data_IF_401721746601
#
_entry.id   IF_401721746601
#
_cell.length_a   1.000
_cell.length_b   1.000
_cell.length_c   1.000
_cell.angle_alpha   90.00
_cell.angle_beta   90.00
_cell.angle_gamma   90.00
#
_symmetry.space_group_name_H-M   'P 1'
#
loop_
_entity.id
_entity.type
_entity.pdbx_description
1 polymer ?
2 non-polymer ?
3 non-polymer ?
4 non-polymer ?
5 water ?
#
# COMPACT_ATOMS: atom_id res chain seq x y z
N UNK A 2 -9.91 -5.19 -15.02
CA UNK A 2 -9.05 -5.70 -13.89
C UNK A 2 -9.80 -6.68 -12.99
N UNK A 3 -9.20 -7.83 -12.72
CA UNK A 3 -9.77 -8.77 -11.76
C UNK A 3 -8.95 -8.73 -10.49
N UNK A 4 -9.61 -8.50 -9.35
CA UNK A 4 -8.92 -8.44 -8.07
C UNK A 4 -9.11 -9.79 -7.42
N UNK A 5 -8.00 -10.38 -6.98
CA UNK A 5 -8.00 -11.70 -6.36
C UNK A 5 -7.09 -11.65 -5.13
N UNK A 6 -7.36 -12.52 -4.13
CA UNK A 6 -6.40 -12.65 -3.03
C UNK A 6 -5.10 -13.23 -3.58
N UNK A 7 -3.97 -12.80 -3.03
CA UNK A 7 -2.69 -13.43 -3.35
C UNK A 7 -1.93 -13.68 -2.06
N UNK A 8 -0.90 -14.51 -2.13
CA UNK A 8 -0.06 -14.81 -0.97
C UNK A 8 1.11 -13.87 -0.85
N UNK A 9 1.71 -13.76 0.34
CA UNK A 9 2.82 -12.83 0.48
C UNK A 9 3.90 -13.07 -0.56
N UNK A 10 4.25 -14.34 -0.76
CA UNK A 10 5.33 -14.70 -1.67
C UNK A 10 5.04 -14.26 -3.11
N UNK A 11 3.75 -14.12 -3.44
CA UNK A 11 3.35 -13.69 -4.79
C UNK A 11 3.61 -12.21 -5.10
N UNK A 12 3.92 -11.44 -4.05
CA UNK A 12 4.20 -10.00 -4.18
C UNK A 12 5.66 -9.68 -4.44
N UNK A 13 6.57 -10.61 -4.10
CA UNK A 13 8.00 -10.24 -4.10
C UNK A 13 8.54 -9.78 -5.45
N UNK A 14 8.14 -10.47 -6.53
CA UNK A 14 8.66 -10.14 -7.85
C UNK A 14 8.34 -8.71 -8.25
N UNK A 15 7.08 -8.31 -8.09
CA UNK A 15 6.70 -6.93 -8.43
C UNK A 15 7.20 -5.91 -7.42
N UNK A 16 7.27 -6.27 -6.13
CA UNK A 16 7.92 -5.34 -5.17
C UNK A 16 9.35 -5.08 -5.60
N UNK A 17 10.03 -6.15 -6.01
CA UNK A 17 11.43 -6.03 -6.40
C UNK A 17 11.57 -5.23 -7.70
N UNK A 18 10.73 -5.54 -8.68
CA UNK A 18 10.84 -4.92 -10.00
C UNK A 18 10.43 -3.45 -10.02
N UNK A 19 9.46 -3.09 -9.18
CA UNK A 19 8.89 -1.74 -9.19
C UNK A 19 9.42 -0.86 -8.06
N UNK A 20 9.43 -1.39 -6.84
CA UNK A 20 9.74 -0.58 -5.67
C UNK A 20 11.22 -0.59 -5.27
N UNK A 21 11.86 -1.76 -5.30
CA UNK A 21 13.23 -1.91 -4.78
C UNK A 21 14.19 -2.69 -5.71
N UNK A 22 14.31 -2.27 -6.99
CA UNK A 22 15.10 -3.04 -7.96
C UNK A 22 16.62 -3.05 -7.70
N UNK A 23 17.11 -2.09 -6.93
CA UNK A 23 18.56 -2.00 -6.67
C UNK A 23 19.01 -2.62 -5.34
N UNK A 24 18.08 -3.32 -4.68
CA UNK A 24 18.36 -4.08 -3.46
C UNK A 24 18.18 -5.58 -3.71
N UNK A 25 18.78 -6.45 -2.85
CA UNK A 25 18.48 -7.88 -2.95
C UNK A 25 17.00 -8.14 -2.73
N UNK A 26 16.51 -9.26 -3.27
CA UNK A 26 15.09 -9.66 -3.15
C UNK A 26 14.62 -9.72 -1.69
N UNK A 27 15.53 -10.07 -0.78
CA UNK A 27 15.21 -10.12 0.64
C UNK A 27 14.69 -8.79 1.20
N UNK A 28 15.08 -7.67 0.58
CA UNK A 28 14.61 -6.36 1.01
C UNK A 28 13.12 -6.20 0.75
N UNK A 29 12.59 -7.05 -0.12
CA UNK A 29 11.16 -7.03 -0.47
C UNK A 29 10.33 -7.97 0.39
N UNK A 30 10.99 -8.73 1.26
CA UNK A 30 10.30 -9.68 2.12
C UNK A 30 10.01 -8.97 3.43
N UNK A 31 9.05 -8.06 3.35
CA UNK A 31 8.72 -7.16 4.43
C UNK A 31 8.38 -7.96 5.67
N UNK A 32 8.98 -7.58 6.79
CA UNK A 32 8.74 -8.29 8.03
C UNK A 32 7.27 -8.15 8.44
N UNK A 33 6.63 -7.05 8.03
CA UNK A 33 5.22 -6.83 8.33
C UNK A 33 4.29 -7.86 7.66
N UNK A 34 4.75 -8.55 6.62
CA UNK A 34 3.95 -9.65 6.04
C UNK A 34 3.67 -10.74 7.08
N UNK A 35 4.52 -10.78 8.12
CA UNK A 35 4.40 -11.82 9.12
C UNK A 35 3.69 -11.34 10.37
N UNK A 36 3.04 -10.18 10.30
CA UNK A 36 2.25 -9.71 11.43
C UNK A 36 0.83 -10.24 11.33
N UNK A 37 0.23 -10.43 12.50
CA UNK A 37 -1.12 -10.99 12.58
C UNK A 37 -2.12 -10.27 11.64
N UNK A 38 -2.85 -11.07 10.86
CA UNK A 38 -3.97 -10.59 10.04
C UNK A 38 -3.58 -9.90 8.73
N UNK A 39 -2.29 -9.95 8.40
CA UNK A 39 -1.83 -9.45 7.10
C UNK A 39 -2.56 -10.11 5.94
N UNK A 40 -2.88 -9.32 4.92
CA UNK A 40 -3.47 -9.89 3.69
C UNK A 40 -3.00 -9.12 2.47
N UNK A 41 -3.12 -9.77 1.31
CA UNK A 41 -2.54 -9.22 0.09
C UNK A 41 -3.53 -9.37 -1.03
N UNK A 42 -3.56 -8.35 -1.88
CA UNK A 42 -4.45 -8.39 -3.06
C UNK A 42 -3.65 -8.22 -4.32
N UNK A 43 -4.09 -8.89 -5.38
CA UNK A 43 -3.47 -8.71 -6.70
C UNK A 43 -4.50 -8.30 -7.71
N UNK A 44 -4.07 -7.49 -8.68
CA UNK A 44 -4.91 -7.11 -9.81
C UNK A 44 -4.34 -7.79 -11.03
N UNK A 45 -5.22 -8.53 -11.71
CA UNK A 45 -4.86 -9.29 -12.90
C UNK A 45 -5.46 -8.73 -14.18
N UNK A 46 -4.64 -8.71 -15.22
CA UNK A 46 -5.07 -8.21 -16.52
C UNK A 46 -4.45 -9.07 -17.61
N UNK A 47 -5.29 -9.58 -18.53
CA UNK A 47 -4.82 -10.35 -19.68
C UNK A 47 -3.90 -11.51 -19.30
N UNK A 48 -4.22 -12.13 -18.17
CA UNK A 48 -3.52 -13.34 -17.73
C UNK A 48 -2.26 -13.10 -16.93
N UNK A 49 -2.08 -11.86 -16.46
CA UNK A 49 -0.85 -11.46 -15.77
C UNK A 49 -1.17 -10.68 -14.50
N UNK A 50 -0.43 -10.99 -13.43
CA UNK A 50 -0.46 -10.17 -12.20
C UNK A 50 0.26 -8.85 -12.49
N UNK A 51 -0.48 -7.75 -12.38
CA UNK A 51 0.09 -6.46 -12.74
C UNK A 51 -0.01 -5.38 -11.66
N UNK A 52 -0.64 -5.69 -10.52
CA UNK A 52 -0.78 -4.72 -9.43
C UNK A 52 -0.86 -5.49 -8.14
N UNK A 53 -0.26 -4.92 -7.10
CA UNK A 53 -0.19 -5.59 -5.79
C UNK A 53 -0.39 -4.59 -4.65
N UNK A 54 -0.90 -5.08 -3.52
CA UNK A 54 -1.07 -4.23 -2.34
C UNK A 54 -1.17 -5.12 -1.12
N UNK A 55 -0.53 -4.71 -0.03
CA UNK A 55 -0.45 -5.51 1.21
C UNK A 55 -0.91 -4.71 2.40
N UNK A 56 -1.63 -5.38 3.31
CA UNK A 56 -2.26 -4.67 4.43
C UNK A 56 -2.03 -5.44 5.71
N UNK A 57 -1.80 -4.73 6.82
CA UNK A 57 -1.77 -5.40 8.12
C UNK A 57 -2.17 -4.40 9.21
N UNK A 58 -2.63 -4.94 10.35
CA UNK A 58 -3.05 -4.06 11.44
C UNK A 58 -1.83 -3.42 12.09
N UNK A 59 -1.85 -2.09 12.17
CA UNK A 59 -0.78 -1.31 12.81
C UNK A 59 -1.34 0.04 13.20
N UNK A 60 -1.29 0.35 14.50
CA UNK A 60 -1.85 1.63 14.97
C UNK A 60 -0.76 2.65 15.08
N UNK A 61 -0.86 3.69 14.25
CA UNK A 61 0.10 4.79 14.22
C UNK A 61 -0.16 5.72 15.40
N UNK A 62 0.89 6.00 16.18
CA UNK A 62 0.76 6.82 17.39
C UNK A 62 0.22 8.22 17.11
N UNK A 63 0.38 8.66 15.87
CA UNK A 63 0.03 10.02 15.45
C UNK A 63 -1.29 10.16 14.67
N UNK A 64 -1.99 9.05 14.49
CA UNK A 64 -3.31 9.05 13.85
C UNK A 64 -4.33 8.54 14.83
N UNK A 65 -5.57 9.01 14.69
CA UNK A 65 -6.60 8.71 15.66
C UNK A 65 -7.59 7.70 15.15
N UNK A 66 -7.78 6.64 15.92
CA UNK A 66 -8.66 5.53 15.55
C UNK A 66 -8.23 4.26 16.25
N UNK A 67 -9.19 3.54 16.82
CA UNK A 67 -8.89 2.38 17.67
C UNK A 67 -8.22 1.23 16.90
N UNK A 68 -8.69 0.97 15.68
CA UNK A 68 -8.17 -0.12 14.86
C UNK A 68 -7.71 0.52 13.55
N UNK A 69 -6.43 0.36 13.24
CA UNK A 69 -5.87 0.97 12.03
C UNK A 69 -5.11 -0.08 11.24
N UNK A 70 -5.10 0.08 9.93
CA UNK A 70 -4.28 -0.76 9.07
C UNK A 70 -3.31 0.06 8.25
N UNK A 71 -2.13 -0.51 8.01
CA UNK A 71 -1.10 0.09 7.15
C UNK A 71 -1.05 -0.62 5.81
N UNK A 72 -0.95 0.17 4.74
CA UNK A 72 -0.69 -0.31 3.38
C UNK A 72 0.81 -0.28 3.10
N UNK A 73 1.31 -1.40 2.59
CA UNK A 73 2.69 -1.54 2.13
C UNK A 73 2.71 -2.17 0.75
N UNK A 74 3.77 -1.91 -0.02
CA UNK A 74 3.99 -2.65 -1.27
C UNK A 74 2.93 -2.35 -2.32
N UNK A 75 2.46 -1.10 -2.38
CA UNK A 75 1.51 -0.66 -3.42
C UNK A 75 2.25 -0.42 -4.74
N UNK A 76 1.94 -1.20 -5.77
CA UNK A 76 2.69 -1.07 -7.03
C UNK A 76 1.86 -1.59 -8.20
N UNK A 77 1.95 -0.89 -9.34
CA UNK A 77 1.37 -1.38 -10.59
C UNK A 77 2.46 -1.35 -11.66
N UNK A 78 2.50 -2.41 -12.46
CA UNK A 78 3.52 -2.56 -13.50
C UNK A 78 3.36 -1.54 -14.61
N UNK A 79 4.48 -0.96 -15.06
CA UNK A 79 4.50 -0.12 -16.29
C UNK A 79 3.88 -0.86 -17.47
N UNK A 80 3.06 -0.16 -18.25
CA UNK A 80 2.28 -0.81 -19.31
C UNK A 80 0.84 -1.01 -18.86
N UNK A 81 0.65 -1.06 -17.54
CA UNK A 81 -0.67 -1.35 -16.95
C UNK A 81 -1.18 -0.31 -15.95
N UNK A 82 -0.41 0.77 -15.77
CA UNK A 82 -0.87 1.90 -14.99
C UNK A 82 -1.95 2.68 -15.71
N UNK A 83 -2.70 3.47 -14.94
CA UNK A 83 -3.77 4.36 -15.45
C UNK A 83 -5.01 3.59 -15.92
N UNK A 84 -5.14 2.34 -15.45
CA UNK A 84 -6.29 1.45 -15.75
C UNK A 84 -7.20 1.22 -14.54
N UNK A 85 -6.95 1.94 -13.45
CA UNK A 85 -7.66 1.76 -12.16
C UNK A 85 -7.32 0.42 -11.46
N UNK A 86 -6.20 -0.20 -11.84
CA UNK A 86 -5.73 -1.40 -11.12
C UNK A 86 -5.50 -1.08 -9.64
N UNK A 87 -4.73 -0.03 -9.37
CA UNK A 87 -4.41 0.36 -8.00
C UNK A 87 -5.66 0.74 -7.24
N UNK A 88 -6.48 1.61 -7.83
CA UNK A 88 -7.74 2.01 -7.19
C UNK A 88 -8.64 0.82 -6.86
N UNK A 89 -8.69 -0.15 -7.77
CA UNK A 89 -9.49 -1.34 -7.57
C UNK A 89 -9.01 -2.15 -6.36
N UNK A 90 -7.68 -2.27 -6.21
CA UNK A 90 -7.14 -2.99 -5.04
C UNK A 90 -7.48 -2.29 -3.74
N UNK A 91 -7.35 -0.96 -3.75
CA UNK A 91 -7.64 -0.17 -2.57
C UNK A 91 -9.12 -0.23 -2.19
N UNK A 92 -10.00 -0.09 -3.17
CA UNK A 92 -11.43 -0.20 -2.85
C UNK A 92 -11.84 -1.57 -2.30
N UNK A 93 -11.29 -2.65 -2.88
CA UNK A 93 -11.54 -4.00 -2.41
C UNK A 93 -11.00 -4.15 -0.98
N UNK A 94 -9.80 -3.64 -0.73
CA UNK A 94 -9.23 -3.71 0.62
C UNK A 94 -10.10 -2.96 1.64
N UNK A 95 -10.64 -1.81 1.23
CA UNK A 95 -11.54 -1.03 2.10
C UNK A 95 -12.77 -1.83 2.54
N UNK A 96 -13.30 -2.66 1.65
CA UNK A 96 -14.41 -3.55 2.02
C UNK A 96 -14.01 -4.54 3.10
N UNK A 97 -12.84 -5.15 2.92
CA UNK A 97 -12.33 -6.12 3.86
C UNK A 97 -12.08 -5.42 5.19
N UNK A 98 -11.45 -4.25 5.14
CA UNK A 98 -11.11 -3.51 6.36
C UNK A 98 -12.35 -3.03 7.12
N UNK A 99 -13.33 -2.49 6.39
CA UNK A 99 -14.58 -2.05 7.02
C UNK A 99 -15.27 -3.24 7.69
N UNK A 100 -15.28 -4.39 7.01
CA UNK A 100 -15.92 -5.59 7.55
C UNK A 100 -15.21 -6.06 8.83
N UNK A 101 -13.91 -5.76 8.93
CA UNK A 101 -13.09 -6.10 10.10
C UNK A 101 -13.22 -5.08 11.24
N UNK A 102 -13.88 -3.97 10.96
CA UNK A 102 -14.06 -2.91 11.95
C UNK A 102 -12.90 -1.94 12.06
N UNK A 103 -12.07 -1.88 11.01
CA UNK A 103 -10.98 -0.92 10.98
C UNK A 103 -11.50 0.50 10.81
N UNK A 104 -10.85 1.45 11.49
CA UNK A 104 -11.26 2.84 11.46
C UNK A 104 -10.54 3.67 10.42
N UNK A 105 -9.32 3.26 10.08
CA UNK A 105 -8.58 4.01 9.09
C UNK A 105 -7.51 3.16 8.44
N UNK A 106 -7.13 3.59 7.24
CA UNK A 106 -6.06 2.99 6.45
C UNK A 106 -5.00 4.06 6.25
N UNK A 107 -3.75 3.74 6.57
CA UNK A 107 -2.67 4.70 6.35
C UNK A 107 -1.51 4.11 5.59
N UNK A 108 -0.68 5.00 5.07
CA UNK A 108 0.49 4.63 4.28
C UNK A 108 1.62 5.62 4.54
N UNK A 109 2.86 5.14 4.57
CA UNK A 109 3.99 6.06 4.37
C UNK A 109 4.21 6.13 2.86
N UNK A 110 3.54 7.10 2.23
CA UNK A 110 3.47 7.18 0.78
C UNK A 110 4.75 7.76 0.20
N UNK A 111 5.19 7.21 -0.93
CA UNK A 111 6.17 7.89 -1.75
C UNK A 111 5.56 9.21 -2.17
N UNK A 112 6.32 10.29 -2.05
CA UNK A 112 5.80 11.61 -2.42
C UNK A 112 5.43 11.67 -3.90
N UNK A 113 6.16 10.92 -4.73
CA UNK A 113 5.84 10.78 -6.15
C UNK A 113 4.43 10.21 -6.41
N UNK A 114 3.89 9.48 -5.43
CA UNK A 114 2.54 8.88 -5.54
C UNK A 114 1.49 9.64 -4.74
N UNK A 115 1.84 10.80 -4.17
CA UNK A 115 0.89 11.52 -3.32
C UNK A 115 -0.41 11.86 -4.04
N UNK A 116 -0.34 12.22 -5.32
CA UNK A 116 -1.55 12.53 -6.10
C UNK A 116 -2.52 11.36 -6.28
N UNK A 117 -1.95 10.15 -6.35
CA UNK A 117 -2.73 8.93 -6.43
C UNK A 117 -3.55 8.76 -5.16
N UNK A 118 -2.90 8.86 -3.99
CA UNK A 118 -3.62 8.69 -2.73
C UNK A 118 -4.64 9.80 -2.51
N UNK A 119 -4.29 11.02 -2.95
CA UNK A 119 -5.24 12.14 -2.96
C UNK A 119 -6.54 11.82 -3.74
N UNK A 120 -6.39 11.28 -4.97
CA UNK A 120 -7.56 10.89 -5.78
C UNK A 120 -8.41 9.80 -5.12
N UNK A 121 -7.77 8.97 -4.29
CA UNK A 121 -8.47 7.96 -3.51
C UNK A 121 -8.98 8.48 -2.15
N UNK A 122 -8.86 9.79 -1.94
CA UNK A 122 -9.44 10.40 -0.75
C UNK A 122 -8.56 10.40 0.49
N UNK A 123 -7.26 10.12 0.32
CA UNK A 123 -6.32 10.19 1.44
C UNK A 123 -5.92 11.65 1.71
N UNK A 124 -5.56 11.92 2.97
CA UNK A 124 -4.95 13.19 3.36
C UNK A 124 -3.50 13.00 3.83
N UNK A 125 -2.69 14.04 3.63
CA UNK A 125 -1.32 14.04 4.12
C UNK A 125 -1.33 14.54 5.56
N UNK A 126 -0.53 13.90 6.41
CA UNK A 126 -0.25 14.44 7.74
C UNK A 126 1.26 14.66 7.90
N UNK A 127 1.64 15.71 8.62
CA UNK A 127 3.04 15.91 8.97
C UNK A 127 3.92 16.36 7.82
N UNK A 128 5.22 16.05 7.93
CA UNK A 128 6.20 16.53 6.96
C UNK A 128 6.87 15.41 6.16
N UNK A 129 7.30 15.76 4.95
CA UNK A 129 8.08 14.84 4.12
C UNK A 129 9.32 14.38 4.89
N UNK A 130 9.60 13.08 4.85
CA UNK A 130 10.80 12.48 5.46
C UNK A 130 11.45 11.47 4.50
N UNK A 131 12.72 11.16 4.73
CA UNK A 131 13.46 10.22 3.87
C UNK A 131 13.54 8.80 4.44
N UNK A 132 13.42 7.81 3.56
CA UNK A 132 13.44 6.40 3.94
C UNK A 132 14.51 5.69 3.12
N UNK A 133 15.75 5.63 3.63
CA UNK A 133 16.85 4.96 2.91
C UNK A 133 16.51 3.52 2.53
N UNK A 134 16.83 3.09 1.29
CA UNK A 134 17.37 3.87 0.18
C UNK A 134 16.32 4.30 -0.86
N UNK A 135 15.07 4.45 -0.44
CA UNK A 135 13.94 4.61 -1.37
C UNK A 135 13.28 5.98 -1.32
N UNK A 136 13.99 6.97 -0.79
CA UNK A 136 13.63 8.37 -0.97
C UNK A 136 12.53 8.96 -0.10
N UNK A 137 12.03 10.15 -0.48
CA UNK A 137 11.05 10.93 0.29
C UNK A 137 9.69 10.27 0.40
N UNK A 138 9.18 10.26 1.63
CA UNK A 138 7.89 9.68 1.95
C UNK A 138 7.09 10.66 2.79
N UNK A 139 5.77 10.50 2.79
CA UNK A 139 4.90 11.31 3.64
C UNK A 139 3.75 10.45 4.15
N UNK A 140 3.43 10.62 5.43
CA UNK A 140 2.31 9.92 6.05
C UNK A 140 1.00 10.36 5.41
N UNK A 141 0.22 9.38 4.94
CA UNK A 141 -1.10 9.67 4.37
C UNK A 141 -2.13 8.71 4.93
N UNK A 142 -3.38 9.16 5.06
CA UNK A 142 -4.40 8.33 5.69
C UNK A 142 -5.79 8.58 5.12
N UNK A 143 -6.64 7.57 5.28
CA UNK A 143 -8.06 7.64 4.91
C UNK A 143 -8.89 7.06 6.03
N UNK A 144 -9.79 7.87 6.58
CA UNK A 144 -10.75 7.37 7.56
C UNK A 144 -11.82 6.59 6.80
N UNK A 145 -12.14 5.39 7.29
CA UNK A 145 -13.09 4.51 6.57
C UNK A 145 -14.34 4.18 7.40
N UNK A 146 -14.57 4.99 8.42
CA UNK A 146 -15.80 4.95 9.18
C UNK A 146 -16.73 6.04 8.62
X LIG B 1 0.80 10.72 -9.02
X LIG B 1 -0.38 11.34 -9.20
X LIG B 1 -1.50 10.73 -9.65
X LIG B 1 -1.47 9.41 -9.98
X LIG B 1 -0.21 8.66 -9.82
X LIG B 1 0.96 9.41 -9.31
X LIG B 1 2.15 8.79 -9.14
X LIG B 1 -0.46 7.40 -10.21
X LIG B 1 -1.76 7.33 -10.57
X LIG B 1 -2.36 8.55 -10.44
X LIG B 1 -3.77 8.91 -10.71
X LIG B 1 -4.32 8.37 -12.02
X LIG B 1 -4.05 9.32 -13.07
X LIG B 1 -5.80 8.21 -11.70
X LIG B 1 -6.43 9.51 -11.78
X LIG B 1 -7.75 9.79 -12.67
X LIG B 1 -8.86 8.96 -12.08
X LIG B 1 -8.01 11.26 -12.43
X LIG B 1 -7.34 9.43 -14.07
X LIG B 1 -5.81 7.85 -10.22
X LIG B 1 -4.60 8.40 -9.68
X LIG B 1 -5.85 6.34 -9.97
X LIG B 1 -4.84 5.67 -10.72
X LIG B 1 -4.91 4.06 -10.90
X LIG B 1 -5.02 3.73 -12.36
X LIG B 1 -5.96 3.54 -9.97
X LIG B 1 -3.45 3.70 -10.33
X LIG B 1 -2.34 2.78 -10.97
X LIG B 1 -1.72 3.49 -12.15
X LIG B 1 -2.86 1.37 -11.16
X LIG B 1 -1.25 2.74 -9.78
X LIG B 1 0.68 3.57 -8.60
X LIG B 1 -0.69 3.90 -9.16
X LIG B 1 0.55 2.37 -7.65
X LIG B 1 1.14 4.79 -7.79
X LIG B 1 1.64 3.27 -9.75
X LIG B 1 1.76 4.43 -10.59
X LIG B 1 3.01 2.83 -9.31
X LIG B 1 3.22 1.67 -9.04
X LIG B 1 3.98 3.76 -9.24
X LIG B 1 5.35 3.41 -8.90
X LIG B 1 5.55 2.79 -7.51
X LIG B 1 4.91 3.64 -6.44
X LIG B 1 5.22 4.82 -6.32
X LIG B 1 4.01 3.05 -5.64
X LIG B 1 3.42 3.73 -4.50
X LIG B 1 4.32 3.61 -3.27
X LIG B 1 3.51 4.29 -1.86
X LIG B 1 4.18 3.64 -0.64
X LIG C 1 8.52 1.67 -0.42
X LIG C 1 9.54 0.98 -1.22
X LIG C 1 8.44 3.10 -0.74
X LIG C 1 7.19 1.08 -0.67
X LIG C 1 8.88 1.54 0.99
X LIG D 1 8.26 -4.43 7.39
X LIG D 1 7.27 -3.48 7.08
X LIG D 1 9.62 -3.83 7.10
X LIG D 1 9.67 -3.40 5.76
X LIG D 1 10.71 -4.83 7.42
X LIG D 1 11.12 -5.56 6.29
X LIG E 1 -5.18 -14.14 1.41
X LIG E 1 -6.25 -13.68 2.19
X LIG E 1 -4.54 -12.89 0.85
X LIG E 1 -3.33 -12.74 1.53
X LIG E 1 -5.38 -11.68 1.20
X LIG E 1 -6.39 -11.44 0.28
#
# INVERSE_FOLDING_TARGET
XIEVKPINAEDTYELRHRILRPNQPIEACMFESDLLRGAFHLGGYYGGKLISIASFHQAEHSELQGQKQYQLRGMATLEGYREQKAGSSLIKHAEEILRKRGADLLWCNARTSASGYYKKLGFSEQGEVFDTPPVGPHILMYKRIT
CAO N1A C2A N3A C4A C5A C6A N6A N7A C8A N9A C1B C2B O2B C3B O3B P3B O7A O8A O9A C4B O4B C5B O5B P1A O1A O2A O3A P2A O4A O5A O6A CBP CCP CDP CEP CAP OAP C9P O9P N8P C7P C6P C5P O5P N4P C3P C2P S1P O1P
SO4 S O1 O2 O3 O4
GOL C1 O1 C2 O2 C3 O3
GOL C1 O1 C2 O2 C3 O3
#
